data_IF_305021631350
#
_entry.id   IF_305021631350
#
_cell.length_a   1.000
_cell.length_b   1.000
_cell.length_c   1.000
_cell.angle_alpha   90.00
_cell.angle_beta   90.00
_cell.angle_gamma   90.00
#
_symmetry.space_group_name_H-M   'P 1'
#
loop_
_entity.id
_entity.type
_entity.pdbx_description
1 polymer ?
#
# COMPACT_ATOMS: atom_id res chain seq x y z
N UNK A 1 18.52 12.60 0.72
CA UNK A 1 16.98 12.41 1.00
C UNK A 1 16.34 11.15 1.53
N UNK A 2 15.28 11.78 2.74
CA UNK A 2 14.96 10.81 3.76
C UNK A 2 14.05 10.00 3.05
N UNK A 3 14.19 8.27 3.63
CA UNK A 3 12.98 7.93 2.63
C UNK A 3 12.33 7.18 4.06
N UNK A 4 11.29 7.29 3.21
CA UNK A 4 9.79 6.35 4.44
C UNK A 4 11.03 4.72 4.93
N UNK A 5 10.54 4.45 6.17
CA UNK A 5 11.29 2.61 6.17
C UNK A 5 9.98 2.00 5.69
N UNK A 6 8.59 1.98 5.77
CA UNK A 6 7.59 1.36 5.58
C UNK A 6 6.28 2.12 4.71
N UNK A 7 6.15 1.97 3.65
CA UNK A 7 5.00 1.65 2.83
C UNK A 7 3.70 0.42 2.31
N UNK A 8 2.80 0.58 2.59
CA UNK A 8 1.58 -0.37 2.04
C UNK A 8 1.09 0.40 1.21
N UNK A 9 0.77 -0.52 -0.03
CA UNK A 9 0.09 -0.26 -1.20
C UNK A 9 -1.30 -1.06 -1.34
N UNK A 10 -2.19 -0.56 -1.00
CA UNK A 10 -3.62 -1.60 -1.40
C UNK A 10 -4.61 -1.25 -2.33
N UNK A 11 -4.03 -1.94 -3.23
CA UNK A 11 -5.35 -2.11 -4.65
C UNK A 11 -4.76 -3.68 -5.32
N UNK A 12 -6.48 -4.07 -5.59
CA UNK A 12 -6.33 -4.96 -6.27
C UNK A 12 -6.69 -5.43 -7.75
N UNK A 13 -5.51 -4.74 -8.45
CA UNK A 13 -5.14 -4.81 -9.46
C UNK A 13 -3.53 -5.16 -9.61
N UNK A 14 -3.30 -5.88 -10.21
CA UNK A 14 -2.03 -6.83 -10.27
C UNK A 14 -0.64 -5.61 -11.21
N UNK A 15 -1.65 -5.04 -11.88
CA UNK A 15 -1.05 -3.92 -13.19
C UNK A 15 -0.45 -2.92 -12.28
N UNK A 16 -1.25 -2.43 -11.35
CA UNK A 16 -1.24 -1.29 -11.12
C UNK A 16 -0.31 -1.86 -9.90
N UNK A 17 -0.01 -2.46 -8.86
CA UNK A 17 0.84 -3.27 -7.79
C UNK A 17 2.16 -2.87 -8.76
N UNK A 18 2.40 -3.63 -10.15
CA UNK A 18 3.80 -4.10 -10.88
C UNK A 18 4.22 -1.83 -10.69
N UNK A 19 3.55 -2.10 -11.57
CA UNK A 19 3.79 -0.14 -11.95
C UNK A 19 4.03 0.99 -10.37
N UNK A 20 3.48 1.01 -9.37
CA UNK A 20 3.67 1.27 -8.44
C UNK A 20 4.66 1.01 -7.37
N UNK A 21 4.83 -0.47 -7.61
CA UNK A 21 6.21 -0.76 -7.29
C UNK A 21 7.80 -0.81 -7.89
N UNK A 22 7.26 -0.51 -9.64
CA UNK A 22 8.46 0.16 -10.33
C UNK A 22 8.78 1.67 -9.87
N UNK A 23 7.62 2.22 -9.43
CA UNK A 23 7.96 3.70 -9.31
C UNK A 23 8.65 4.22 -7.92
N UNK A 24 8.45 3.42 -7.14
CA UNK A 24 8.67 3.15 -5.71
C UNK A 24 10.41 2.96 -5.73
N UNK A 25 10.35 1.82 -6.33
CA UNK A 25 12.12 1.69 -6.96
C UNK A 25 13.00 2.57 -7.37
N UNK A 26 12.65 3.46 -8.61
CA UNK A 26 12.73 4.70 -8.95
C UNK A 26 13.25 5.48 -8.27
N UNK A 27 12.29 5.81 -7.67
CA UNK A 27 12.30 7.13 -6.91
C UNK A 27 12.92 7.23 -5.52
N UNK A 28 13.63 5.80 -5.00
CA UNK A 28 14.03 5.54 -4.22
C UNK A 28 13.40 5.51 -2.60
N UNK A 29 12.31 6.16 -2.82
CA UNK A 29 11.41 6.74 -1.71
C UNK A 29 11.25 6.02 -0.52
N UNK A 30 10.78 4.51 -0.27
CA UNK A 30 10.79 3.46 0.76
C UNK A 30 11.53 2.74 0.65
N UNK A 31 12.09 2.45 1.84
CA UNK A 31 12.91 1.06 2.67
C UNK A 31 12.35 -0.16 1.96
N UNK A 32 10.90 -0.42 2.84
CA UNK A 32 10.52 -1.58 2.51
C UNK A 32 9.11 -1.31 2.13
N UNK A 33 8.15 -1.87 1.36
CA UNK A 33 6.97 -1.60 0.66
C UNK A 33 6.11 -2.79 0.56
N UNK A 34 5.19 -2.86 1.08
CA UNK A 34 4.09 -4.04 1.41
C UNK A 34 2.98 -3.54 0.65
N UNK A 35 2.34 -4.90 0.03
CA UNK A 35 1.38 -4.77 -0.62
C UNK A 35 0.21 -5.82 -0.38
N UNK A 36 -0.79 -5.03 -0.64
CA UNK A 36 -2.15 -6.43 -0.23
C UNK A 36 -3.32 -5.63 -1.09
N UNK A 37 -4.16 -7.05 -1.62
CA UNK A 37 -4.95 -7.30 -2.78
C UNK A 37 -6.11 -6.52 -2.02
N UNK A 38 -6.56 -6.47 -1.06
CA UNK A 38 -7.34 -5.97 -0.76
C UNK A 38 -7.90 -5.33 0.86
N UNK A 39 -8.67 -4.57 1.31
CA UNK A 39 -8.65 -4.18 2.99
C UNK A 39 -7.92 -5.57 3.97
N UNK A 40 -8.97 -6.58 3.89
CA UNK A 40 -8.40 -7.97 4.91
C UNK A 40 -7.15 -7.89 4.76
N UNK A 41 -6.51 -8.08 3.62
CA UNK A 41 -4.98 -8.39 3.87
C UNK A 41 -4.02 -7.18 4.12
N UNK A 42 -4.66 -5.73 4.05
CA UNK A 42 -3.72 -5.06 4.47
C UNK A 42 -3.87 -4.53 5.83
N UNK A 43 -5.35 -4.80 6.58
CA UNK A 43 -5.28 -5.44 8.12
C UNK A 43 -4.47 -6.21 8.78
N UNK A 44 -4.48 -7.04 8.23
CA UNK A 44 -3.42 -8.62 8.70
C UNK A 44 -2.13 -8.00 8.78
N UNK A 45 -1.54 -7.47 7.34
CA UNK A 45 -0.50 -6.78 7.73
C UNK A 45 0.21 -5.75 8.42
N UNK A 46 -1.20 -4.81 8.65
CA UNK A 46 -0.73 -3.44 9.99
C UNK A 46 -0.87 -4.71 11.06
N UNK A 47 -1.60 -5.21 11.67
CA UNK A 47 -1.63 -6.40 12.63
C UNK A 47 -0.23 -6.86 12.84
N UNK A 48 0.49 -7.42 12.04
CA UNK A 48 1.54 -8.35 12.04
C UNK A 48 2.75 -7.46 12.00
N UNK A 49 2.59 -6.10 11.56
CA UNK A 49 3.87 -5.16 11.37
C UNK A 49 3.78 -3.57 12.17
N UNK A 50 2.51 -3.97 13.22
CA UNK A 50 2.48 -2.57 13.98
C UNK A 50 2.06 -2.85 15.50
N UNK A 51 2.62 -2.20 16.57
CA UNK A 51 3.82 -1.47 16.25
C UNK A 51 5.03 -2.41 15.81
N UNK A 52 6.17 -1.37 15.49
CA UNK A 52 7.23 -1.84 15.28
C UNK A 52 8.18 -0.68 14.00
N UNK A 53 9.63 -1.31 13.73
CA UNK A 53 10.34 -0.68 12.67
C UNK A 53 9.61 -1.48 11.22
N UNK A 54 9.03 -2.01 11.17
CA UNK A 54 8.49 -2.03 9.61
C UNK A 54 6.71 -1.71 9.02
N UNK A 55 6.51 -1.21 10.49
CA UNK A 55 4.80 -0.56 10.22
C UNK A 55 5.05 0.46 9.58
N UNK A 56 3.81 0.66 8.65
CA UNK A 56 3.76 1.28 7.62
C UNK A 56 3.44 2.87 8.20
N UNK A 57 4.40 3.89 7.60
CA UNK A 57 4.42 4.88 7.68
C UNK A 57 3.63 6.35 6.65
N UNK A 58 3.49 5.25 5.60
CA UNK A 58 2.61 5.59 4.28
C UNK A 58 1.27 4.71 4.33
N UNK A 59 0.33 4.71 3.93
CA UNK A 59 -0.85 3.78 3.15
C UNK A 59 -1.00 4.74 2.19
N UNK A 60 -1.13 3.91 1.04
CA UNK A 60 -1.92 4.30 -0.15
C UNK A 60 -3.06 3.09 -0.96
N UNK A 61 -4.15 3.56 -0.17
CA UNK A 61 -5.49 3.28 -0.76
C UNK A 61 -6.25 2.93 -1.72
N UNK A 62 -6.14 2.59 -3.11
CA UNK A 62 -6.98 2.38 -4.09
C UNK A 62 -8.80 2.28 -3.22
N UNK A 63 -9.35 2.97 -3.72
CA UNK A 63 -11.11 3.17 -3.04
C UNK A 63 -11.78 3.13 -4.43
N UNK A 64 -12.20 2.09 -4.21
CA UNK A 64 -13.66 1.29 -5.70
C UNK A 64 -14.93 2.58 -4.82
N UNK A 65 -15.24 3.31 -5.44
CA UNK A 65 -16.48 4.23 -4.99
C UNK A 65 -17.39 3.07 -5.85
N UNK A 66 -18.49 2.39 -5.61
CA UNK A 66 -19.21 1.78 -5.98
C UNK A 66 -20.52 2.80 -6.49
N UNK A 67 -20.32 3.34 -7.64
CA UNK A 67 -21.30 4.08 -8.26
C UNK A 67 -22.94 3.24 -8.02
N UNK A 68 -23.26 3.60 -6.28
CA UNK A 68 -25.12 3.05 -6.35
C UNK A 68 -25.84 4.05 -7.08
N UNK A 69 -25.33 4.27 -8.50
CA UNK A 69 -26.58 5.09 -9.24
C UNK A 69 -27.84 4.48 -8.98
N UNK A 70 -28.17 6.07 -8.93
CA UNK A 70 -29.82 6.73 -7.83
C UNK A 70 -30.69 5.84 -8.19
N UNK A 71 -31.60 4.85 -6.95
CA UNK A 71 -32.76 4.60 -7.14
C UNK A 71 -33.42 5.50 -6.41
#
# INVERSE_FOLDING_TARGET
>A
MTRIASALLVDDDDTANYLHKRLFQKLEVAEKLLVAHNGLEALQLLQANCPGLDCPQLILLDIKYADYGWL
#
